data_IF_544925141317
#
_entry.id   IF_544925141317
#
_cell.length_a   1.000
_cell.length_b   1.000
_cell.length_c   1.000
_cell.angle_alpha   90.00
_cell.angle_beta   90.00
_cell.angle_gamma   90.00
#
_symmetry.space_group_name_H-M   'P 1'
#
loop_
_entity.id
_entity.type
_entity.pdbx_description
1 polymer ?
#
# COMPACT_ATOMS: atom_id res chain seq x y z
N UNK A 1 -25.41 -12.02 -37.59
CA UNK A 1 -25.11 -10.83 -36.66
C UNK A 1 -26.09 -9.65 -36.66
N UNK A 2 -26.98 -9.55 -35.33
CA UNK A 2 -27.89 -8.22 -35.08
C UNK A 2 -26.83 -7.83 -34.27
N UNK A 3 -27.14 -6.76 -34.97
CA UNK A 3 -26.39 -5.47 -33.62
C UNK A 3 -28.07 -5.00 -32.79
N UNK A 4 -27.66 -4.99 -31.55
CA UNK A 4 -28.53 -4.73 -30.32
C UNK A 4 -28.17 -3.38 -30.26
N UNK A 5 -29.17 -2.56 -30.79
CA UNK A 5 -29.61 -1.13 -30.30
C UNK A 5 -29.57 -0.60 -29.24
N UNK A 6 -28.61 -0.34 -28.10
CA UNK A 6 -28.61 0.04 -26.41
C UNK A 6 -29.42 1.13 -26.71
N UNK A 7 -29.65 1.82 -27.61
CA UNK A 7 -30.97 3.27 -27.76
C UNK A 7 -32.09 2.90 -26.15
N UNK A 8 -32.29 3.63 -25.64
CA UNK A 8 -33.15 3.71 -24.02
C UNK A 8 -34.54 3.92 -25.33
N UNK A 9 -35.42 3.70 -25.06
CA UNK A 9 -36.99 4.13 -25.66
C UNK A 9 -37.46 5.30 -24.98
N UNK A 10 -38.08 5.99 -25.61
CA UNK A 10 -38.54 7.45 -25.62
C UNK A 10 -39.07 7.11 -24.46
N UNK A 11 -40.01 6.05 -23.84
CA UNK A 11 -40.66 5.64 -22.21
C UNK A 11 -39.83 5.84 -21.49
N UNK A 12 -38.59 4.77 -21.27
CA UNK A 12 -37.36 5.19 -20.25
C UNK A 12 -36.90 6.29 -20.14
N UNK A 13 -36.32 7.18 -21.07
CA UNK A 13 -36.01 8.56 -21.05
C UNK A 13 -37.30 9.27 -20.42
N UNK A 14 -38.96 8.65 -20.88
CA UNK A 14 -39.67 9.39 -19.73
C UNK A 14 -39.41 9.62 -17.87
N UNK A 15 -39.42 7.99 -17.82
CA UNK A 15 -39.34 7.28 -16.82
C UNK A 15 -38.17 7.91 -15.75
N UNK A 16 -36.76 8.02 -16.29
CA UNK A 16 -35.67 8.61 -15.86
C UNK A 16 -35.88 10.44 -15.39
N UNK A 17 -36.46 10.89 -16.18
CA UNK A 17 -36.31 12.41 -16.57
C UNK A 17 -37.58 12.45 -14.99
N UNK A 18 -38.57 11.68 -14.80
CA UNK A 18 -39.89 11.92 -13.66
C UNK A 18 -38.81 11.97 -12.13
N UNK A 19 -38.06 10.62 -12.39
CA UNK A 19 -37.32 10.38 -11.19
C UNK A 19 -36.41 11.17 -10.85
N UNK A 20 -35.45 12.10 -11.98
CA UNK A 20 -34.35 13.20 -11.71
C UNK A 20 -35.37 14.32 -11.04
N UNK A 21 -36.31 14.79 -11.73
CA UNK A 21 -37.26 15.52 -11.30
C UNK A 21 -38.27 15.78 -9.37
N UNK A 22 -38.44 13.97 -9.51
CA UNK A 22 -39.00 13.96 -8.54
C UNK A 22 -37.79 13.96 -6.89
N UNK A 23 -35.96 13.54 -7.56
CA UNK A 23 -35.55 14.01 -6.73
C UNK A 23 -34.87 15.72 -6.32
N UNK A 24 -34.86 16.02 -7.10
CA UNK A 24 -34.33 17.82 -7.12
C UNK A 24 -35.97 18.31 -6.56
N UNK A 25 -37.17 17.98 -6.76
CA UNK A 25 -37.94 18.70 -5.47
C UNK A 25 -38.19 18.07 -3.99
N UNK A 26 -37.24 16.96 -3.47
CA UNK A 26 -37.01 16.54 -2.46
C UNK A 26 -36.12 17.41 -1.52
N UNK A 27 -34.80 18.00 -2.37
CA UNK A 27 -33.91 18.70 -2.22
C UNK A 27 -34.33 20.03 -1.57
N UNK A 28 -35.38 20.52 -2.23
CA UNK A 28 -35.86 22.33 -1.84
C UNK A 28 -36.57 22.47 -0.97
N UNK A 29 -37.60 21.50 -0.02
CA UNK A 29 -38.19 21.64 0.98
C UNK A 29 -37.35 21.63 2.64
N UNK A 30 -36.18 21.77 2.44
CA UNK A 30 -35.42 21.61 3.86
C UNK A 30 -35.48 23.69 4.05
N UNK A 31 -36.13 24.14 5.34
CA UNK A 31 -35.84 24.86 5.47
C UNK A 31 -36.22 25.65 6.34
N UNK A 32 -35.56 26.99 7.34
CA UNK A 32 -34.54 26.83 8.51
C UNK A 32 -34.61 27.04 9.94
N UNK A 33 -33.70 26.51 10.92
CA UNK A 33 -33.44 27.49 12.27
C UNK A 33 -32.40 27.92 12.33
N UNK A 34 -32.04 29.15 12.11
CA UNK A 34 -31.09 30.17 12.88
C UNK A 34 -29.73 29.62 13.90
N UNK A 35 -28.54 29.91 13.56
CA UNK A 35 -28.37 31.18 13.10
C UNK A 35 -26.52 31.79 13.30
N UNK A 36 -26.14 32.00 12.43
CA UNK A 36 -24.84 32.74 12.61
C UNK A 36 -23.44 32.12 12.78
N UNK A 37 -22.92 31.95 11.99
CA UNK A 37 -21.50 32.60 11.26
C UNK A 37 -21.31 31.64 10.44
N UNK A 38 -21.20 33.02 8.81
CA UNK A 38 -20.78 32.54 7.92
C UNK A 38 -20.39 34.00 7.19
N UNK A 39 -19.03 34.34 7.38
CA UNK A 39 -18.65 35.69 6.04
C UNK A 39 -17.21 34.85 5.65
N UNK A 40 -17.42 33.82 5.04
CA UNK A 40 -16.18 33.52 3.84
C UNK A 40 -16.46 33.06 2.76
N UNK A 41 -17.98 32.57 2.36
CA UNK A 41 -17.81 31.67 0.79
C UNK A 41 -18.62 32.19 0.22
N UNK A 42 -18.48 33.62 -0.11
CA UNK A 42 -19.44 34.10 -1.58
C UNK A 42 -19.49 34.42 -2.51
N UNK A 43 -17.57 34.45 -2.70
CA UNK A 43 -16.87 35.12 -3.95
C UNK A 43 -16.13 34.23 -4.63
N UNK A 44 -16.95 32.91 -4.76
CA UNK A 44 -16.21 31.88 -5.66
C UNK A 44 -16.79 31.62 -6.97
N UNK A 45 -18.36 31.99 -6.67
CA UNK A 45 -19.60 31.45 -7.82
C UNK A 45 -19.68 31.88 -8.73
N UNK A 46 -19.16 33.31 -9.51
CA UNK A 46 -19.34 33.97 -10.24
C UNK A 46 -18.27 34.75 -11.42
N UNK A 47 -17.26 33.88 -11.00
CA UNK A 47 -15.95 34.32 -11.81
C UNK A 47 -16.10 33.25 -13.33
N UNK A 48 -17.17 32.32 -13.37
CA UNK A 48 -17.22 31.30 -14.41
C UNK A 48 -17.89 31.11 -15.97
N UNK A 49 -17.79 32.55 -16.27
CA UNK A 49 -18.30 32.16 -17.51
C UNK A 49 -17.60 33.72 -18.08
N UNK A 50 -16.62 33.61 -19.21
CA UNK A 50 -15.66 34.74 -20.13
C UNK A 50 -14.24 34.51 -20.14
N UNK A 51 -13.27 33.72 -20.62
CA UNK A 51 -12.13 34.17 -20.64
C UNK A 51 -11.03 33.56 -19.90
N UNK A 52 -10.42 32.99 -20.77
CA UNK A 52 -9.25 32.11 -20.25
C UNK A 52 -8.12 32.73 -19.47
N UNK A 53 -7.91 32.99 -18.50
CA UNK A 53 -6.39 33.06 -17.44
C UNK A 53 -6.51 31.70 -17.00
N UNK A 54 -5.11 30.92 -17.05
CA UNK A 54 -4.35 30.18 -16.68
C UNK A 54 -3.43 30.75 -15.39
N UNK A 55 -4.67 31.15 -13.88
CA UNK A 55 -3.81 31.32 -13.00
C UNK A 55 -2.83 29.87 -12.51
N UNK A 56 -1.54 30.45 -13.13
CA UNK A 56 -0.53 29.94 -12.18
C UNK A 56 -0.59 30.56 -10.62
N UNK A 57 -1.39 29.83 -9.76
CA UNK A 57 -0.43 29.94 -8.05
C UNK A 57 1.10 29.63 -7.95
N UNK A 58 1.55 30.33 -8.17
CA UNK A 58 2.81 30.08 -7.91
C UNK A 58 2.89 30.07 -6.26
N UNK A 59 2.54 29.00 -5.88
CA UNK A 59 2.68 28.86 -4.28
C UNK A 59 4.29 29.26 -4.36
N UNK A 60 4.81 29.99 -3.75
CA UNK A 60 6.14 29.91 -3.16
C UNK A 60 6.41 28.76 -1.69
N UNK A 61 6.46 27.55 -2.45
CA UNK A 61 6.81 26.65 -1.21
C UNK A 61 7.94 27.26 -0.68
N UNK A 62 7.88 27.21 0.68
CA UNK A 62 9.07 27.05 1.50
C UNK A 62 9.28 25.86 1.24
N UNK A 63 10.58 25.86 0.88
CA UNK A 63 11.54 24.63 0.95
C UNK A 63 11.05 23.84 2.38
N UNK A 64 10.50 22.79 2.63
CA UNK A 64 10.65 21.99 3.59
C UNK A 64 11.81 21.95 4.41
N UNK A 65 12.15 22.21 5.30
CA UNK A 65 13.17 22.37 6.05
C UNK A 65 13.70 20.35 6.23
N UNK A 66 14.47 20.30 5.44
CA UNK A 66 14.83 18.63 5.66
C UNK A 66 14.74 18.60 6.66
N UNK A 67 13.84 18.09 7.85
CA UNK A 67 14.15 17.58 9.48
C UNK A 67 14.98 15.88 9.37
N UNK A 68 15.36 15.62 7.88
CA UNK A 68 15.24 14.01 8.00
C UNK A 68 16.85 14.38 7.42
N UNK A 69 17.11 14.69 6.89
CA UNK A 69 19.07 15.35 7.03
C UNK A 69 19.89 14.70 7.42
N UNK A 70 19.45 14.27 9.02
CA UNK A 70 20.65 13.74 9.69
C UNK A 70 20.39 11.93 10.50
N UNK A 71 19.13 11.76 9.80
CA UNK A 71 19.09 10.36 10.46
C UNK A 71 18.54 9.12 9.08
N UNK A 72 19.83 8.95 8.48
CA UNK A 72 20.11 8.06 7.30
C UNK A 72 21.14 7.05 8.59
N UNK A 73 20.47 5.84 8.31
CA UNK A 73 21.18 4.81 8.65
C UNK A 73 21.66 4.09 7.54
N UNK A 74 22.91 3.73 7.03
CA UNK A 74 23.58 3.30 6.38
C UNK A 74 22.70 1.51 6.00
N UNK A 75 21.49 1.52 4.86
CA UNK A 75 20.80 0.52 4.58
C UNK A 75 21.56 -0.89 3.98
N UNK A 76 21.07 -2.24 4.10
CA UNK A 76 21.79 -3.14 3.70
C UNK A 76 21.34 -3.10 1.91
N UNK A 77 22.76 -3.10 1.29
CA UNK A 77 22.53 -2.91 -0.25
C UNK A 77 22.13 -1.36 -0.65
N UNK A 78 22.71 -0.65 0.27
CA UNK A 78 22.59 0.68 0.11
C UNK A 78 21.21 1.38 -0.03
N UNK A 79 20.16 0.39 0.61
CA UNK A 79 18.58 0.50 0.57
C UNK A 79 17.92 0.32 -0.99
N UNK A 80 18.80 0.06 -1.83
CA UNK A 80 18.19 -0.11 -3.46
C UNK A 80 18.13 -2.18 -3.59
N UNK A 81 17.21 -2.09 -3.56
CA UNK A 81 16.76 -3.62 -4.41
C UNK A 81 17.94 -4.07 -5.39
N UNK A 82 18.25 -3.35 -6.23
CA UNK A 82 18.63 -3.47 -7.06
C UNK A 82 20.31 -4.13 -7.22
N UNK A 83 20.84 -3.43 -5.92
CA UNK A 83 21.90 -3.50 -5.53
C UNK A 83 22.11 -5.14 -4.88
N UNK A 84 20.58 -5.79 -4.10
CA UNK A 84 20.61 -7.38 -3.61
C UNK A 84 20.68 -7.80 -4.73
N UNK A 85 19.60 -8.04 -6.16
CA UNK A 85 19.68 -8.47 -6.79
C UNK A 85 19.44 -7.79 -8.27
N UNK A 86 20.00 -8.61 -9.07
CA UNK A 86 20.29 -7.77 -10.78
C UNK A 86 18.87 -8.67 -11.56
N UNK A 87 18.55 -8.13 -12.60
CA UNK A 87 17.18 -8.65 -13.27
C UNK A 87 17.78 -9.85 -13.98
N UNK A 88 18.93 -9.43 -14.33
CA UNK A 88 19.52 -10.96 -15.31
C UNK A 88 19.54 -11.87 -14.48
N UNK A 89 20.05 -12.14 -12.84
CA UNK A 89 19.79 -13.47 -11.66
C UNK A 89 18.29 -13.62 -11.78
N UNK A 90 17.44 -12.55 -11.89
CA UNK A 90 16.03 -13.35 -11.31
C UNK A 90 15.64 -13.66 -12.89
N UNK A 91 16.56 -13.56 -13.97
CA UNK A 91 15.97 -13.97 -15.45
C UNK A 91 15.99 -15.33 -15.19
N UNK A 92 17.32 -15.28 -14.58
CA UNK A 92 17.98 -17.01 -14.92
C UNK A 92 17.52 -18.14 -13.54
N UNK A 93 16.78 -17.52 -12.48
CA UNK A 93 15.79 -18.31 -11.54
C UNK A 93 13.98 -18.99 -12.52
N UNK A 94 13.90 -17.86 -13.41
CA UNK A 94 12.60 -18.67 -14.57
C UNK A 94 13.06 -17.13 -15.79
N UNK A 95 13.62 -17.63 -16.92
CA UNK A 95 13.81 -17.33 -18.40
C UNK A 95 12.60 -16.91 -18.89
N UNK A 96 11.05 -17.38 -18.46
CA UNK A 96 9.79 -16.86 -19.32
C UNK A 96 9.19 -15.71 -18.46
N UNK A 97 9.92 -15.16 -17.31
CA UNK A 97 9.05 -13.99 -16.56
C UNK A 97 10.31 -12.63 -16.56
N UNK A 98 9.31 -11.77 -16.70
CA UNK A 98 10.05 -10.18 -16.32
C UNK A 98 9.34 -10.46 -14.92
N UNK A 99 10.30 -10.33 -13.77
CA UNK A 99 9.92 -10.23 -12.44
C UNK A 99 10.63 -8.48 -12.57
N UNK A 100 9.27 -7.99 -11.83
CA UNK A 100 9.31 -6.48 -11.59
C UNK A 100 9.10 -6.34 -10.00
N UNK A 101 9.85 -4.95 -9.39
CA UNK A 101 10.04 -5.03 -7.91
C UNK A 101 8.03 -4.42 -7.63
N UNK A 102 7.49 -4.98 -7.01
CA UNK A 102 6.02 -4.88 -6.61
C UNK A 102 5.50 -4.04 -5.81
N UNK A 103 6.45 -3.44 -4.91
CA UNK A 103 5.59 -2.83 -3.72
C UNK A 103 7.06 -1.08 -3.38
N UNK A 104 6.08 -0.01 -3.16
CA UNK A 104 6.84 0.95 -2.36
C UNK A 104 7.34 0.75 -1.05
N UNK A 105 8.68 0.84 -1.04
CA UNK A 105 8.69 1.17 0.04
C UNK A 105 8.18 1.42 1.40
N UNK A 106 7.40 0.99 2.31
CA UNK A 106 6.95 1.38 3.46
C UNK A 106 7.55 2.41 4.54
N UNK A 107 9.13 1.83 4.49
CA UNK A 107 9.93 2.59 5.46
C UNK A 107 10.04 1.52 6.58
N UNK A 108 9.15 1.01 7.38
CA UNK A 108 9.25 0.05 8.09
C UNK A 108 10.36 -0.69 8.32
N UNK A 109 10.62 -1.56 7.27
CA UNK A 109 11.96 -2.04 7.34
C UNK A 109 12.88 -1.03 7.22
N UNK A 110 13.32 0.03 7.00
CA UNK A 110 13.89 0.63 6.94
C UNK A 110 14.50 1.05 8.08
N UNK A 111 13.64 1.80 8.71
CA UNK A 111 13.18 2.45 10.82
C UNK A 111 13.66 0.74 11.57
N UNK A 112 13.71 -0.11 11.10
CA UNK A 112 14.39 -1.06 11.72
C UNK A 112 15.91 -1.33 11.11
N UNK A 113 16.62 -0.68 10.39
CA UNK A 113 17.79 -1.29 9.79
C UNK A 113 17.82 -1.92 8.47
N UNK A 114 16.90 -2.90 8.27
CA UNK A 114 16.54 -3.61 7.08
C UNK A 114 16.49 -3.13 6.26
N UNK A 115 16.26 -4.17 5.25
CA UNK A 115 15.02 -4.04 3.44
C UNK A 115 14.44 -4.91 3.30
N UNK A 116 13.10 -4.81 2.59
CA UNK A 116 12.26 -6.17 1.99
C UNK A 116 12.26 -5.04 0.76
N UNK A 117 12.59 -6.67 -0.23
CA UNK A 117 12.81 -6.53 -1.22
C UNK A 117 11.49 -7.98 -2.21
N UNK A 118 10.59 -7.33 -2.84
CA UNK A 118 9.51 -8.20 -3.43
C UNK A 118 9.81 -8.10 -4.93
N UNK A 119 9.86 -8.75 -5.61
CA UNK A 119 9.14 -8.96 -6.97
C UNK A 119 8.81 -10.33 -7.92
N UNK A 120 7.45 -9.63 -8.57
CA UNK A 120 6.51 -10.61 -9.00
C UNK A 120 6.62 -10.73 -10.42
N UNK A 121 6.14 -11.35 -10.96
CA UNK A 121 5.71 -11.44 -12.16
C UNK A 121 4.71 -10.66 -12.51
N UNK A 122 4.77 -9.85 -13.80
CA UNK A 122 4.13 -8.71 -14.41
C UNK A 122 3.28 -9.34 -15.44
N UNK A 123 3.26 -10.41 -15.96
CA UNK A 123 2.56 -11.26 -17.36
C UNK A 123 0.98 -11.37 -16.97
N UNK A 124 0.66 -10.82 -18.35
CA UNK A 124 -0.76 -11.03 -18.27
C UNK A 124 -1.47 -12.30 -18.61
N UNK A 125 -1.38 -13.26 -17.27
CA UNK A 125 -1.51 -14.82 -17.19
C UNK A 125 -3.10 -14.90 -18.15
N UNK A 126 -3.03 -15.46 -18.97
CA UNK A 126 -4.43 -15.93 -19.72
C UNK A 126 -4.98 -17.43 -18.46
N UNK A 127 -5.34 -16.86 -17.54
CA UNK A 127 -5.85 -17.63 -16.63
C UNK A 127 -7.42 -17.89 -16.80
N UNK A 128 -7.79 -19.53 -17.04
CA UNK A 128 -8.67 -19.89 -17.14
C UNK A 128 -9.73 -19.61 -16.28
N UNK A 129 -10.82 -19.14 -16.42
CA UNK A 129 -11.78 -18.34 -15.20
C UNK A 129 -11.97 -19.58 -14.02
N UNK A 130 -11.73 -19.00 -12.89
CA UNK A 130 -11.74 -20.15 -11.79
C UNK A 130 -10.44 -20.84 -11.33
N UNK A 131 -9.29 -20.14 -11.57
CA UNK A 131 -7.40 -21.37 -11.26
C UNK A 131 -7.22 -19.98 -10.43
N UNK A 132 -6.55 -20.18 -9.52
CA UNK A 132 -5.76 -19.39 -8.64
C UNK A 132 -4.32 -19.95 -9.21
N UNK A 133 -3.80 -19.75 -9.65
CA UNK A 133 -2.35 -19.56 -10.66
C UNK A 133 -1.65 -18.48 -9.77
N UNK A 134 -0.50 -18.86 -8.52
CA UNK A 134 0.12 -17.79 -7.64
C UNK A 134 1.50 -17.43 -9.08
N UNK A 135 1.19 -16.49 -8.51
CA UNK A 135 2.79 -15.42 -9.30
C UNK A 135 3.79 -16.04 -8.95
N UNK A 136 4.83 -16.23 -9.41
CA UNK A 136 6.37 -16.22 -9.37
C UNK A 136 6.76 -15.10 -8.93
N UNK A 137 6.92 -15.23 -7.53
CA UNK A 137 7.29 -14.31 -6.38
C UNK A 137 9.16 -14.10 -5.86
N UNK A 138 9.70 -13.85 -5.79
CA UNK A 138 10.57 -13.77 -5.20
C UNK A 138 10.72 -12.73 -4.63
N UNK A 139 11.48 -13.04 -2.96
CA UNK A 139 11.88 -12.08 -1.75
C UNK A 139 13.12 -12.35 -0.89
N UNK A 140 13.54 -11.30 -0.98
CA UNK A 140 14.53 -10.79 -0.28
C UNK A 140 14.27 -10.04 1.30
N UNK A 141 14.70 -10.74 2.55
CA UNK A 141 14.88 -9.57 3.78
C UNK A 141 16.14 -9.57 4.33
N UNK A 142 16.59 -8.67 4.49
CA UNK A 142 17.60 -8.49 5.34
C UNK A 142 17.42 -7.92 6.68
N UNK A 143 17.65 -8.06 7.99
CA UNK A 143 17.15 -7.42 8.79
C UNK A 143 18.23 -7.32 10.13
N UNK A 144 19.03 -6.46 10.83
CA UNK A 144 19.88 -6.89 12.20
C UNK A 144 19.61 -8.11 13.06
N UNK A 145 19.84 -8.47 13.18
CA UNK A 145 20.07 -10.03 14.11
C UNK A 145 19.04 -9.48 15.29
N UNK A 146 19.39 -8.76 16.33
CA UNK A 146 18.87 -8.19 17.35
C UNK A 146 17.04 -7.55 16.88
N UNK A 147 16.88 -7.24 15.95
CA UNK A 147 15.55 -7.04 15.40
C UNK A 147 14.06 -8.37 15.45
N UNK A 148 15.38 -9.33 15.14
CA UNK A 148 14.11 -10.63 14.71
C UNK A 148 13.91 -11.51 16.09
N UNK A 149 12.88 -11.75 16.50
CA UNK A 149 12.35 -12.64 18.13
C UNK A 149 12.64 -13.89 17.91
N UNK A 150 13.43 -13.70 19.24
CA UNK A 150 13.92 -14.99 19.79
C UNK A 150 12.83 -16.57 19.51
N UNK A 151 11.92 -16.08 19.54
CA UNK A 151 10.73 -16.99 19.50
C UNK A 151 9.77 -16.99 18.12
N UNK A 152 10.08 -16.39 17.31
CA UNK A 152 9.91 -16.77 15.77
C UNK A 152 10.55 -17.75 14.94
N UNK A 153 11.12 -18.55 15.41
CA UNK A 153 11.81 -19.78 14.88
C UNK A 153 11.05 -21.06 14.43
N UNK A 154 10.34 -20.27 13.47
CA UNK A 154 9.38 -21.63 12.40
C UNK A 154 10.00 -21.78 11.32
N UNK A 155 11.24 -20.76 10.90
CA UNK A 155 12.00 -20.72 9.82
C UNK A 155 13.27 -21.03 10.19
N UNK A 156 13.42 -22.60 11.43
CA UNK A 156 14.06 -22.93 11.83
C UNK A 156 15.09 -24.04 11.39
N UNK A 157 14.68 -23.89 9.89
CA UNK A 157 16.05 -25.14 8.83
C UNK A 157 16.24 -23.58 8.40
N UNK A 158 17.26 -24.29 7.65
CA UNK A 158 18.25 -23.00 6.49
C UNK A 158 17.91 -23.26 5.42
N UNK A 159 16.64 -24.38 5.72
CA UNK A 159 16.01 -24.58 3.60
C UNK A 159 14.74 -24.93 4.21
N UNK A 160 13.61 -24.34 3.49
CA UNK A 160 12.21 -24.72 3.77
C UNK A 160 11.51 -24.55 2.77
N UNK A 161 11.69 -25.47 2.03
CA UNK A 161 10.49 -25.95 0.52
C UNK A 161 9.00 -26.34 0.84
N UNK A 162 7.92 -26.17 1.21
CA UNK A 162 6.44 -26.00 1.49
C UNK A 162 5.61 -25.64 0.92
N UNK A 163 5.14 -26.49 0.45
CA UNK A 163 3.54 -26.14 -0.47
C UNK A 163 2.41 -25.86 0.50
N UNK A 164 1.88 -24.94 -0.26
CA UNK A 164 0.31 -24.28 0.63
C UNK A 164 -0.47 -25.20 0.45
N UNK A 165 -1.04 -25.53 1.70
CA UNK A 165 -2.39 -26.01 2.07
C UNK A 165 -3.53 -25.31 1.41
N UNK A 166 -3.86 -24.49 1.19
CA UNK A 166 -4.85 -23.82 0.69
C UNK A 166 -4.46 -23.62 -1.07
N UNK A 167 -3.96 -24.17 -1.31
CA UNK A 167 -2.93 -23.84 -2.71
C UNK A 167 -1.92 -24.71 -3.23
N UNK A 168 -2.51 -26.22 -3.62
CA UNK A 168 -1.47 -27.14 -3.54
C UNK A 168 -0.42 -27.28 -5.10
N UNK A 169 -1.05 -26.06 -5.78
CA UNK A 169 -0.33 -25.85 -6.82
C UNK A 169 0.68 -24.93 -6.62
N UNK A 170 1.34 -24.45 -5.49
CA UNK A 170 2.14 -23.64 -5.18
C UNK A 170 3.02 -24.01 -3.80
N UNK A 171 4.45 -23.52 -4.22
CA UNK A 171 5.42 -24.08 -3.32
C UNK A 171 6.20 -22.79 -3.11
N UNK A 172 6.33 -22.64 -1.96
CA UNK A 172 7.40 -21.58 -1.35
C UNK A 172 8.70 -22.07 -0.49
N UNK A 173 9.66 -21.99 -1.32
CA UNK A 173 11.06 -21.94 -0.98
C UNK A 173 11.98 -21.07 -0.47
N UNK A 174 12.76 -21.54 0.97
CA UNK A 174 13.64 -20.56 1.16
C UNK A 174 14.70 -20.54 2.17
N UNK A 175 15.63 -19.71 2.07
CA UNK A 175 16.78 -19.90 2.68
C UNK A 175 17.34 -18.90 3.43
N UNK A 176 17.97 -19.38 4.84
CA UNK A 176 18.37 -18.14 5.84
C UNK A 176 19.20 -18.55 6.08
N UNK A 177 20.19 -17.03 7.09
CA UNK A 177 20.87 -17.47 7.86
C UNK A 177 21.75 -15.91 8.49
N UNK A 178 22.85 -15.72 8.99
CA UNK A 178 23.52 -14.57 9.52
C UNK A 178 24.84 -14.12 8.74
N UNK A 179 24.72 -12.92 7.99
CA UNK A 179 26.16 -12.20 7.69
C UNK A 179 26.10 -11.35 8.13
N UNK A 180 27.61 -10.97 8.76
CA UNK A 180 27.65 -9.84 9.54
C UNK A 180 26.96 -9.17 10.64
N UNK A 181 26.41 -10.36 11.14
CA UNK A 181 24.81 -9.03 12.25
C UNK A 181 23.89 -9.20 11.18
N UNK A 182 23.73 -9.68 10.78
CA UNK A 182 22.30 -9.37 9.66
C UNK A 182 21.46 -10.91 9.95
N UNK A 183 20.98 -11.13 9.87
CA UNK A 183 19.82 -11.80 9.55
C UNK A 183 19.25 -11.52 7.71
N UNK A 184 19.70 -13.28 7.30
CA UNK A 184 19.13 -12.82 5.74
C UNK A 184 18.35 -13.97 5.15
N UNK A 185 17.01 -13.83 4.83
CA UNK A 185 16.07 -14.59 4.52
C UNK A 185 16.04 -14.45 2.50
N UNK A 186 15.92 -15.25 2.10
CA UNK A 186 15.79 -15.25 0.36
C UNK A 186 14.95 -16.37 -0.10
N UNK A 187 13.81 -16.14 -0.64
CA UNK A 187 12.74 -16.93 -0.67
C UNK A 187 11.90 -16.96 -2.23
N UNK A 188 11.79 -18.01 -2.39
CA UNK A 188 11.37 -17.79 -4.16
C UNK A 188 9.93 -18.92 -3.96
N UNK A 189 8.54 -18.14 -4.69
CA UNK A 189 7.06 -19.02 -4.18
C UNK A 189 6.72 -18.82 -5.61
N UNK A 190 5.58 -19.85 -5.94
CA UNK A 190 5.38 -19.81 -7.44
C UNK A 190 4.72 -21.41 -7.73
N UNK A 191 4.90 -21.44 -9.17
CA UNK A 191 5.08 -23.00 -9.56
C UNK A 191 6.05 -23.95 -8.96
N UNK A 192 5.47 -25.46 -8.20
CA UNK A 192 6.86 -26.30 -8.22
C UNK A 192 7.58 -26.55 -9.21
N UNK A 193 7.47 -26.63 -10.40
CA UNK A 193 8.27 -26.46 -11.67
C UNK A 193 9.50 -25.58 -11.76
N UNK A 194 9.32 -24.48 -11.12
CA UNK A 194 9.90 -23.45 -11.08
C UNK A 194 10.61 -22.76 -10.16
N UNK A 195 10.55 -23.45 -8.74
CA UNK A 195 10.63 -23.23 -7.39
C UNK A 195 11.11 -24.18 -6.67
N UNK A 196 12.52 -24.30 -6.22
CA UNK A 196 13.22 -25.14 -5.74
C UNK A 196 13.56 -24.55 -4.93
N UNK A 197 14.34 -25.87 -3.91
CA UNK A 197 15.61 -25.14 -2.87
C UNK A 197 16.81 -24.94 -3.37
N UNK A 198 17.04 -25.17 -4.47
CA UNK A 198 18.44 -25.57 -5.17
C UNK A 198 18.15 -23.72 -5.80
N UNK A 199 17.55 -23.16 -6.27
CA UNK A 199 17.32 -22.01 -7.00
C UNK A 199 17.46 -20.66 -5.91
N UNK A 200 16.56 -21.10 -4.67
CA UNK A 200 16.72 -20.50 -3.17
C UNK A 200 17.64 -20.12 -2.74
N UNK A 201 18.70 -21.52 -3.13
CA UNK A 201 20.05 -21.34 -1.91
C UNK A 201 20.98 -20.51 -3.15
N UNK A 202 20.99 -21.19 -4.47
CA UNK A 202 22.04 -20.41 -5.66
C UNK A 202 21.57 -18.87 -5.34
N UNK A 203 20.60 -18.55 -5.21
CA UNK A 203 20.15 -16.76 -5.05
C UNK A 203 20.50 -16.36 -3.61
N UNK A 204 20.34 -17.03 -2.24
CA UNK A 204 21.11 -16.76 -1.29
C UNK A 204 22.43 -16.51 -1.39
N UNK A 205 23.46 -17.48 -2.23
CA UNK A 205 24.55 -17.37 -1.90
C UNK A 205 24.79 -15.81 -2.53
N UNK A 206 24.56 -15.73 -3.75
CA UNK A 206 24.71 -14.16 -4.21
C UNK A 206 24.40 -13.08 -3.36
N UNK A 207 22.57 -13.03 -3.22
CA UNK A 207 22.97 -12.09 -2.29
C UNK A 207 23.55 -11.72 -0.93
N UNK A 208 23.72 -13.04 -0.46
CA UNK A 208 24.86 -12.63 0.83
C UNK A 208 26.08 -12.59 0.37
N UNK A 209 26.90 -12.93 -0.66
CA UNK A 209 28.24 -11.97 -1.12
C UNK A 209 27.98 -10.41 -1.15
N UNK A 210 26.93 -10.17 -1.71
CA UNK A 210 26.09 -8.79 -1.70
C UNK A 210 26.14 -7.88 -0.36
N UNK A 211 25.55 -8.91 0.71
CA UNK A 211 25.38 -7.84 1.72
C UNK A 211 26.42 -8.14 3.10
N UNK A 212 27.40 -8.93 2.70
CA UNK A 212 28.86 -8.88 3.43
C UNK A 212 29.24 -7.78 2.52
N UNK A 213 29.71 -7.17 1.72
CA UNK A 213 29.86 -6.34 1.17
C UNK A 213 29.54 -4.58 1.64
N UNK A 214 28.15 -5.12 1.76
CA UNK A 214 27.30 -3.66 2.28
C UNK A 214 26.34 -4.13 3.32
N UNK A 215 26.93 -4.58 4.69
CA UNK A 215 25.70 -4.89 5.57
C UNK A 215 24.75 -3.17 5.78
N UNK A 216 23.92 -3.57 6.58
CA UNK A 216 23.07 -2.20 6.81
C UNK A 216 24.01 -1.70 8.71
N UNK A 217 23.61 -0.57 8.99
CA UNK A 217 24.58 0.07 10.26
C UNK A 217 23.56 -0.30 11.37
N UNK A 218 22.23 -0.60 11.37
CA UNK A 218 21.32 -1.00 12.26
C UNK A 218 20.53 -0.15 12.54
N UNK A 219 19.04 -0.48 13.52
CA UNK A 219 18.09 0.11 13.77
C UNK A 219 18.14 1.92 13.92
N UNK A 220 17.34 2.45 13.21
CA UNK A 220 17.14 3.73 13.69
C UNK A 220 16.51 4.20 14.97
N UNK A 221 17.58 5.25 15.95
CA UNK A 221 16.59 5.30 17.30
C UNK A 221 15.72 6.23 17.02
N UNK A 222 14.49 6.05 17.77
CA UNK A 222 13.57 6.90 17.92
C UNK A 222 13.63 8.02 18.26
N UNK A 223 12.64 9.33 17.75
CA UNK A 223 12.91 10.18 17.83
C UNK A 223 11.63 10.89 18.82
N UNK A 224 12.00 12.36 18.96
CA UNK A 224 10.65 12.59 20.36
C UNK A 224 9.46 13.31 19.18
N UNK A 225 9.73 13.05 18.06
CA UNK A 225 8.79 13.54 16.82
C UNK A 225 8.21 12.42 16.17
N UNK A 226 8.57 11.31 16.59
CA UNK A 226 7.45 9.75 16.35
C UNK A 226 6.31 9.91 16.66
N UNK A 227 5.09 9.71 16.03
CA UNK A 227 4.17 9.34 16.16
C UNK A 227 4.30 8.16 17.33
N UNK A 228 3.10 8.23 18.08
CA UNK A 228 2.76 6.90 18.99
C UNK A 228 2.12 5.98 18.50
N UNK A 229 1.86 4.80 18.50
CA UNK A 229 1.64 3.63 17.43
C UNK A 229 0.16 3.58 18.18
N UNK A 230 -1.20 4.32 17.40
CA UNK A 230 -2.32 3.70 18.36
C UNK A 230 -2.85 2.53 18.59
N UNK A 231 -3.61 2.55 19.17
CA UNK A 231 -5.39 0.97 18.93
C UNK A 231 -5.83 1.11 18.10
N UNK A 232 -5.74 0.06 16.79
CA UNK A 232 -6.15 0.12 15.98
C UNK A 232 -8.00 0.43 15.99
N UNK A 233 -8.62 -0.08 16.78
CA UNK A 233 -10.31 0.13 17.14
C UNK A 233 -10.41 1.53 17.36
N UNK A 234 -9.42 2.40 18.13
CA UNK A 234 -9.36 3.75 18.67
C UNK A 234 -9.51 4.85 17.70
N UNK A 235 -8.79 4.26 16.23
CA UNK A 235 -8.11 5.01 15.03
C UNK A 235 -9.27 4.64 13.92
N UNK A 236 -9.88 3.33 14.14
CA UNK A 236 -10.96 3.61 13.34
C UNK A 236 -12.33 3.90 13.37
N UNK A 237 -12.85 3.85 15.25
CA UNK A 237 -14.01 4.60 15.71
C UNK A 237 -13.85 6.32 15.45
N UNK A 238 -12.36 6.71 15.01
CA UNK A 238 -12.23 7.87 14.84
C UNK A 238 -12.46 8.08 13.56
N UNK A 239 -12.11 7.36 12.58
CA UNK A 239 -12.17 7.93 11.28
C UNK A 239 -13.99 7.44 10.74
N UNK A 240 -14.15 6.84 11.38
CA UNK A 240 -15.87 6.29 11.16
C UNK A 240 -16.55 7.54 11.97
N UNK A 241 -16.33 8.10 12.83
CA UNK A 241 -17.05 9.38 13.45
C UNK A 241 -16.90 11.04 12.33
N UNK A 242 -15.66 10.75 11.93
CA UNK A 242 -15.53 11.98 10.97
C UNK A 242 -16.20 12.10 9.70
N UNK A 243 -16.38 10.65 9.71
CA UNK A 243 -17.38 10.21 8.66
C UNK A 243 -18.85 9.81 8.27
N UNK A 244 -19.10 9.67 9.40
CA UNK A 244 -20.30 9.63 10.07
C UNK A 244 -21.92 10.00 8.96
N UNK A 245 -21.51 10.91 8.19
CA UNK A 245 -22.58 11.52 7.75
C UNK A 245 -22.98 10.97 6.01
N UNK A 246 -22.32 9.86 5.76
CA UNK A 246 -21.49 8.99 4.58
C UNK A 246 -23.09 7.84 4.56
N UNK A 247 -23.45 7.39 3.36
CA UNK A 247 -24.17 6.36 2.80
C UNK A 247 -23.66 5.36 3.18
N UNK A 248 -22.15 4.85 3.50
CA UNK A 248 -21.12 3.66 3.79
C UNK A 248 -20.87 3.82 4.82
N UNK A 249 -21.22 3.34 6.13
CA UNK A 249 -20.49 2.92 7.36
C UNK A 249 -19.18 1.68 7.52
N UNK A 250 -18.22 2.70 7.40
CA UNK A 250 -17.14 1.83 7.95
C UNK A 250 -17.20 0.86 9.30
N UNK A 251 -16.68 -0.50 9.35
CA UNK A 251 -16.80 -1.42 10.24
C UNK A 251 -15.09 -1.67 10.74
N UNK A 252 -14.56 -2.36 11.48
CA UNK A 252 -14.03 -2.80 11.85
C UNK A 252 -13.53 -4.08 11.24
N UNK A 253 -12.68 -4.56 10.25
CA UNK A 253 -13.05 -5.81 9.87
C UNK A 253 -11.32 -6.08 10.99
N UNK A 254 -11.42 -7.43 11.51
CA UNK A 254 -10.15 -8.02 11.36
C UNK A 254 -9.27 -7.91 10.24
N UNK A 255 -7.91 -7.60 10.35
CA UNK A 255 -7.24 -7.67 8.95
C UNK A 255 -6.93 -9.26 8.99
N UNK A 256 -7.84 -10.02 8.21
CA UNK A 256 -7.49 -11.50 7.46
C UNK A 256 -6.34 -11.41 6.64
N UNK A 257 -5.47 -10.50 6.94
CA UNK A 257 -4.23 -11.24 6.34
C UNK A 257 -4.07 -12.42 6.57
N UNK A 258 -4.11 -13.31 6.04
CA UNK A 258 -3.79 -14.45 6.34
C UNK A 258 -2.94 -14.73 6.01
N UNK A 259 -1.62 -14.06 5.61
CA UNK A 259 -0.40 -14.24 5.07
C UNK A 259 0.06 -15.60 5.89
N UNK A 260 0.84 -15.87 5.41
CA UNK A 260 1.56 -17.36 6.28
C UNK A 260 1.92 -16.28 7.29
N UNK A 261 1.90 -16.71 9.01
CA UNK A 261 2.55 -16.99 9.58
C UNK A 261 3.98 -16.49 9.75
N UNK A 262 4.72 -15.86 10.17
CA UNK A 262 5.75 -15.37 10.04
C UNK A 262 6.76 -14.72 8.96
N UNK A 263 5.83 -14.19 8.29
CA UNK A 263 6.18 -13.07 6.83
C UNK A 263 6.71 -11.63 7.93
N UNK A 264 7.62 -10.87 6.83
CA UNK A 264 8.07 -9.59 7.60
C UNK A 264 7.27 -8.54 8.11
N UNK A 265 6.27 -8.88 7.87
CA UNK A 265 5.07 -7.93 8.64
C UNK A 265 4.56 -8.30 9.54
N UNK A 266 4.82 -9.29 9.87
CA UNK A 266 5.17 -9.68 11.76
C UNK A 266 6.09 -9.22 12.65
N UNK A 267 7.52 -9.21 11.71
CA UNK A 267 8.56 -8.48 12.34
C UNK A 267 8.35 -7.32 12.34
N UNK A 268 8.04 -6.55 11.69
CA UNK A 268 7.89 -5.02 12.14
C UNK A 268 6.65 -4.48 13.00
N UNK A 269 5.65 -5.34 13.23
CA UNK A 269 4.72 -5.17 14.45
C UNK A 269 5.18 -5.74 15.36
N UNK A 270 5.89 -6.51 16.00
CA UNK A 270 6.66 -7.09 16.94
C UNK A 270 7.24 -6.49 17.20
N UNK A 271 8.38 -5.78 16.61
CA UNK A 271 9.21 -4.95 16.57
C UNK A 271 9.28 -3.33 17.22
N UNK A 272 7.35 -3.49 17.00
CA UNK A 272 6.94 -1.82 17.07
C UNK A 272 7.55 -0.91 16.16
N UNK A 273 7.25 -1.07 14.61
CA UNK A 273 8.17 0.05 13.75
C UNK A 273 7.11 0.40 12.72
N UNK A 274 5.88 -0.52 13.27
CA UNK A 274 4.67 -0.42 12.27
C UNK A 274 3.44 -0.64 12.97
N UNK A 275 2.37 -0.40 12.58
CA UNK A 275 0.96 -0.72 12.98
C UNK A 275 -0.10 -0.84 11.92
N UNK A 276 -0.29 -1.77 11.24
CA UNK A 276 -0.73 -1.98 10.27
C UNK A 276 -2.90 -2.34 11.12
N UNK A 277 -3.64 -1.56 10.63
CA UNK A 277 -5.22 -1.50 10.69
C UNK A 277 -6.08 -2.01 9.60
N UNK A 278 -7.06 -2.76 10.18
CA UNK A 278 -7.96 -2.41 8.47
C UNK A 278 -9.54 -2.22 8.37
N UNK A 279 -9.97 -1.64 7.97
CA UNK A 279 -11.31 -1.27 7.69
C UNK A 279 -11.96 -2.03 6.99
N UNK A 280 -12.84 -2.13 6.95
CA UNK A 280 -13.64 -2.93 5.70
C UNK A 280 -15.15 -1.97 5.59
N UNK A 281 -15.47 -1.48 4.46
CA UNK A 281 -17.07 -0.84 4.47
C UNK A 281 -18.10 -1.76 3.65
N UNK A 282 -18.96 -1.80 4.64
CA UNK A 282 -20.26 -2.59 4.09
C UNK A 282 -20.93 -1.67 3.32
N UNK A 283 -21.03 -2.11 2.02
CA UNK A 283 -21.55 -1.53 1.42
C UNK A 283 -23.28 -1.72 1.76
N UNK A 284 -23.93 -0.35 1.81
CA UNK A 284 -25.45 -0.57 2.56
C UNK A 284 -26.51 -0.81 2.13
N UNK A 285 -26.81 -2.23 1.98
CA UNK A 285 -28.48 -2.72 0.92
C UNK A 285 -28.47 -2.79 0.06
N UNK A 286 -27.65 -2.59 -0.93
CA UNK A 286 -27.95 -3.25 -2.76
C UNK A 286 -27.56 -4.84 -2.90
N UNK A 287 -27.21 -5.48 -1.99
CA UNK A 287 -27.17 -7.06 -2.85
C UNK A 287 -25.45 -7.49 -3.13
N UNK A 288 -24.95 -8.71 -2.55
CA UNK A 288 -23.78 -9.52 -2.82
C UNK A 288 -22.43 -8.22 -3.41
N UNK A 289 -22.14 -7.12 -2.38
CA UNK A 289 -21.03 -6.30 -3.47
C UNK A 289 -19.70 -7.41 -2.69
N UNK A 290 -18.75 -7.37 -3.08
CA UNK A 290 -17.42 -8.25 -2.51
C UNK A 290 -17.40 -6.99 -1.42
N UNK A 291 -16.65 -7.37 -0.23
CA UNK A 291 -16.52 -7.24 0.57
C UNK A 291 -15.37 -5.44 0.31
N UNK A 292 -15.22 -4.13 0.52
CA UNK A 292 -14.29 -3.34 -0.17
C UNK A 292 -13.70 -3.01 1.65
N UNK A 293 -12.59 -2.95 1.72
CA UNK A 293 -11.07 -2.49 2.79
C UNK A 293 -10.46 -1.45 2.39
N UNK A 294 -9.99 -1.08 3.57
CA UNK A 294 -8.56 -0.64 3.11
C UNK A 294 -7.59 -0.56 4.20
N UNK A 295 -6.47 -1.14 4.17
CA UNK A 295 -5.39 -1.28 5.00
C UNK A 295 -4.44 0.16 5.33
N UNK A 296 -4.52 0.36 6.85
CA UNK A 296 -4.00 1.27 6.96
C UNK A 296 -2.53 1.07 8.01
N UNK A 297 -1.54 1.75 7.48
CA UNK A 297 -0.16 1.41 7.67
C UNK A 297 0.35 3.00 8.64
N UNK A 298 0.66 2.81 9.70
CA UNK A 298 1.34 3.89 10.45
C UNK A 298 2.73 3.45 10.80
N UNK A 299 3.36 4.57 10.23
CA UNK A 299 4.70 3.98 10.28
C UNK A 299 6.18 5.06 10.83
N UNK A 300 6.22 5.14 12.09
CA UNK A 300 6.73 6.23 12.86
C UNK A 300 8.50 5.95 12.51
N UNK A 301 8.81 7.36 12.09
CA UNK A 301 10.14 7.44 11.43
C UNK A 301 10.28 6.92 9.94
N UNK A 302 8.95 6.16 9.32
CA UNK A 302 9.21 6.04 7.87
C UNK A 302 9.35 7.26 6.97
N UNK A 303 9.18 8.45 7.25
CA UNK A 303 9.54 9.17 6.39
C UNK A 303 10.71 9.32 4.98
N UNK A 304 11.38 8.53 5.48
CA UNK A 304 13.04 8.36 4.98
C UNK A 304 12.42 7.35 3.70
N UNK A 305 11.52 6.90 3.61
CA UNK A 305 11.25 6.33 2.35
C UNK A 305 10.68 6.67 1.39
N UNK A 306 9.64 7.71 1.66
CA UNK A 306 9.22 8.93 0.92
C UNK A 306 9.19 9.20 -0.46
N UNK A 307 10.47 9.49 -1.03
CA UNK A 307 11.27 10.07 -1.82
C UNK A 307 11.49 8.38 -2.56
N UNK A 308 11.52 7.40 -2.51
CA UNK A 308 11.66 6.77 -3.17
C UNK A 308 10.43 6.31 -3.93
N UNK A 309 9.38 6.61 -3.11
CA UNK A 309 7.56 6.37 -3.72
C UNK A 309 7.54 7.54 -4.30
N UNK A 310 8.00 8.55 -4.20
CA UNK A 310 7.71 9.62 -5.19
C UNK A 310 8.11 9.80 -6.68
N UNK A 311 9.36 9.22 -6.25
CA UNK A 311 10.16 9.03 -7.64
C UNK A 311 9.58 7.71 -8.42
N UNK A 312 8.54 7.17 -8.00
CA UNK A 312 8.02 5.84 -8.77
C UNK A 312 7.58 6.33 -10.06
N UNK A 313 7.78 5.35 -11.05
CA UNK A 313 7.00 5.61 -12.61
C UNK A 313 5.31 5.57 -12.44
N UNK A 314 4.61 6.49 -12.45
CA UNK A 314 3.18 6.41 -12.51
C UNK A 314 3.04 7.14 -11.08
N UNK A 315 4.23 7.95 -10.27
CA UNK A 315 3.62 8.07 -8.74
C UNK A 315 2.59 9.72 -8.96
N UNK A 316 1.80 10.07 -8.43
CA UNK A 316 1.15 11.53 -8.60
C UNK A 316 1.51 12.20 -7.59
N UNK A 317 1.40 13.54 -6.79
CA UNK A 317 1.44 14.02 -6.26
C UNK A 317 -0.19 14.49 -5.71
N UNK A 318 -1.07 14.02 -4.51
CA UNK A 318 -1.81 14.85 -4.13
C UNK A 318 -2.02 15.63 -2.64
N UNK A 319 -2.99 16.55 -2.39
CA UNK A 319 -2.79 17.50 -1.34
C UNK A 319 -3.81 16.34 -0.76
N UNK A 320 -3.01 16.65 0.81
CA UNK A 320 -3.56 15.52 2.28
C UNK A 320 -3.65 16.57 3.12
N UNK A 321 -4.71 16.91 4.08
CA UNK A 321 -4.59 18.06 4.64
C UNK A 321 -4.01 17.17 6.41
N UNK A 322 -2.93 18.14 6.57
CA UNK A 322 -2.23 17.37 7.69
C UNK A 322 -0.75 16.79 7.28
N UNK A 323 -0.37 16.50 6.23
CA UNK A 323 0.57 15.96 5.35
C UNK A 323 1.63 17.29 5.14
N UNK A 324 2.84 16.46 5.30
CA UNK A 324 3.87 17.88 4.61
C UNK A 324 4.26 17.53 3.23
N UNK A 325 4.22 16.06 2.75
CA UNK A 325 3.83 15.22 1.09
C UNK A 325 2.91 14.64 1.11
N UNK A 326 1.98 14.30 -0.07
CA UNK A 326 1.73 12.92 -0.40
C UNK A 326 1.49 12.37 -2.01
N UNK A 327 1.65 10.90 -2.00
CA UNK A 327 1.75 10.42 -3.33
C UNK A 327 0.83 9.58 -3.30
N UNK A 328 0.04 9.52 -4.39
CA UNK A 328 -0.65 8.54 -5.05
C UNK A 328 0.21 7.79 -5.85
N UNK A 329 0.32 6.33 -5.94
CA UNK A 329 1.46 5.32 -6.11
C UNK A 329 0.54 3.74 -6.87
N UNK A 330 0.33 3.55 -8.57
CA UNK A 330 -0.51 2.54 -8.50
C UNK A 330 0.43 1.54 -8.26
N UNK A 331 0.03 0.36 -7.62
CA UNK A 331 0.72 -0.58 -7.85
C UNK A 331 0.01 -2.08 -8.38
N UNK A 332 0.51 -2.77 -8.65
CA UNK A 332 0.40 -4.22 -9.74
C UNK A 332 -0.37 -4.77 -8.90
N UNK A 333 -2.36 -5.00 -9.44
CA UNK A 333 -2.69 -5.12 -8.14
C UNK A 333 -2.28 -6.63 -7.90
N UNK A 334 -2.37 -7.20 -6.61
CA UNK A 334 -1.62 -8.98 -6.13
C UNK A 334 -2.74 -10.03 -6.76
N UNK A 335 -3.85 -9.94 -7.50
CA UNK A 335 -4.96 -10.51 -8.10
C UNK A 335 -4.52 -11.41 -9.41
N UNK A 336 -3.35 -10.84 -10.26
CA UNK A 336 -3.33 -11.29 -11.55
C UNK A 336 -4.03 -11.12 -12.48
N UNK A 337 -3.61 -10.82 -13.59
CA UNK A 337 -4.58 -10.62 -14.79
C UNK A 337 -5.48 -9.52 -15.13
N UNK A 338 -4.23 -8.57 -15.26
CA UNK A 338 -5.22 -7.07 -16.27
C UNK A 338 -6.03 -6.21 -14.85
N UNK A 339 -6.07 -6.89 -13.51
CA UNK A 339 -7.11 -5.97 -13.24
C UNK A 339 -6.25 -4.63 -13.17
N UNK A 340 -7.31 -4.07 -12.49
CA UNK A 340 -6.92 -2.29 -12.46
C UNK A 340 -5.75 -2.32 -11.42
N UNK A 341 -4.92 -1.20 -11.78
CA UNK A 341 -3.54 -0.96 -10.58
C UNK A 341 -4.62 -0.49 -9.52
N UNK A 342 -3.95 -0.66 -8.22
CA UNK A 342 -4.98 -0.62 -7.17
C UNK A 342 -3.80 0.85 -6.70
N UNK A 343 -4.41 2.18 -6.66
CA UNK A 343 -3.94 3.47 -6.27
C UNK A 343 -3.13 3.36 -4.52
N UNK A 344 -2.46 2.98 -3.92
CA UNK A 344 -1.28 3.31 -2.85
C UNK A 344 -1.32 4.70 -2.34
N UNK A 345 -2.11 5.01 -1.09
CA UNK A 345 -1.61 6.84 -1.01
C UNK A 345 -0.35 6.13 -0.06
N UNK A 346 0.66 6.99 -0.44
CA UNK A 346 1.66 7.51 0.97
C UNK A 346 1.48 9.05 1.27
N UNK A 347 1.29 8.78 2.43
CA UNK A 347 1.50 10.55 3.18
C UNK A 347 2.56 10.62 4.20
N UNK A 348 2.91 11.73 4.41
CA UNK A 348 4.12 12.11 5.19
C UNK A 348 3.94 13.31 6.33
N UNK A 349 4.03 13.39 7.29
CA UNK A 349 4.62 15.02 7.42
C UNK A 349 5.42 15.37 8.00
N UNK A 350 6.92 14.55 6.81
CA UNK A 350 8.66 15.07 7.37
C UNK A 350 9.13 14.00 8.08
N UNK A 351 8.17 13.23 9.13
CA UNK A 351 9.22 12.63 10.00
C UNK A 351 8.38 11.05 9.74
N UNK A 352 7.56 10.76 9.94
CA UNK A 352 6.41 9.70 9.80
C UNK A 352 5.86 9.73 8.60
N UNK A 353 5.61 8.04 8.27
CA UNK A 353 4.54 7.88 7.02
C UNK A 353 3.15 7.36 7.60
N UNK A 354 2.29 7.67 6.28
CA UNK A 354 1.15 6.86 6.71
C UNK A 354 1.03 5.67 4.93
N UNK A 355 0.40 5.02 5.19
CA UNK A 355 0.25 4.02 3.56
C UNK A 355 -1.24 3.86 3.93
N UNK A 356 -2.11 4.08 2.94
CA UNK A 356 -3.35 3.48 2.65
C UNK A 356 -3.75 2.46 1.56
N UNK A 357 -3.65 1.40 1.78
CA UNK A 357 -3.55 0.13 0.62
C UNK A 357 -4.82 -0.38 0.77
N UNK A 358 -5.91 0.73 -0.40
CA UNK A 358 -7.44 0.01 -0.13
C UNK A 358 -7.41 -1.38 -1.08
N UNK A 359 -8.28 -2.33 -0.82
CA UNK A 359 -9.11 -3.48 -2.17
C UNK A 359 -9.13 -3.09 -3.59
N UNK A 360 -9.06 -3.58 -4.38
CA UNK A 360 -9.30 -3.19 -5.38
C UNK A 360 -10.58 -2.68 -5.89
N UNK A 361 -11.89 -2.15 -5.31
CA UNK A 361 -12.60 -1.40 -5.58
C UNK A 361 -12.72 -0.26 -4.88
N UNK A 362 -11.70 0.00 -4.20
CA UNK A 362 -11.96 1.39 -3.73
C UNK A 362 -10.23 2.25 -3.88
N UNK A 363 -10.52 3.08 -5.24
CA UNK A 363 -9.54 3.43 -6.11
C UNK A 363 -9.62 4.63 -6.21
N UNK A 364 -10.85 5.45 -5.20
CA UNK A 364 -10.74 6.83 -5.43
C UNK A 364 -9.61 7.53 -4.84
N UNK A 365 -9.16 8.37 -5.90
CA UNK A 365 -7.98 9.21 -5.03
C UNK A 365 -8.50 10.41 -3.90
N UNK A 366 -9.98 11.10 -4.27
CA UNK A 366 -10.26 12.32 -2.72
C UNK A 366 -11.05 11.26 -2.08
N UNK A 367 -11.42 10.07 -1.67
CA UNK A 367 -11.92 9.13 -0.77
C UNK A 367 -10.53 8.49 0.23
N UNK A 368 -9.35 8.34 -0.70
CA UNK A 368 -8.00 8.11 0.08
C UNK A 368 -7.62 9.25 0.61
N UNK A 369 -7.49 10.37 0.11
CA UNK A 369 -6.93 11.56 0.47
C UNK A 369 -7.58 12.12 1.94
N UNK A 370 -8.90 12.08 1.72
CA UNK A 370 -10.09 12.38 2.72
C UNK A 370 -10.02 11.60 4.01
N UNK A 371 -9.40 10.59 3.44
CA UNK A 371 -9.44 9.24 4.67
C UNK A 371 -8.06 9.49 5.73
N UNK A 372 -7.17 9.71 4.70
CA UNK A 372 -6.39 9.96 5.11
C UNK A 372 -5.85 11.25 6.25
N UNK A 373 -6.40 12.03 5.64
CA UNK A 373 -6.46 13.67 6.12
C UNK A 373 -7.06 13.10 7.53
N UNK A 374 -8.06 12.30 7.85
CA UNK A 374 -8.61 11.93 9.29
C UNK A 374 -7.58 10.89 10.12
N UNK A 375 -7.29 10.04 9.29
CA UNK A 375 -6.30 9.13 10.37
C UNK A 375 -4.84 9.95 10.52
N UNK A 376 -4.65 11.30 10.01
CA UNK A 376 -3.22 11.76 10.38
C UNK A 376 -3.73 12.78 11.54
N UNK A 377 -4.99 13.59 11.42
CA UNK A 377 -5.48 14.63 12.33
C UNK A 377 -6.31 13.85 13.98
N UNK A 378 -5.90 12.49 13.82
CA UNK A 378 -6.15 11.48 14.89
C UNK A 378 -4.81 11.17 15.62
N UNK A 379 -3.17 11.31 14.94
CA UNK A 379 -2.18 11.08 15.53
C UNK A 379 -1.58 11.87 15.60
#
# INVERSE_FOLDING_TARGET
MTMHDDRLSEREHAELRDLVLAGAQRTTAARPRRGAIAASVALVLVGGLVGGGVVAMTHLAERPVDRSAGRTSALPFGGDCAHAVTDAELVAIDDRIPLVLDEPRAGAADVLGGIECRWSWEGEMSIPPGSDVARTTVWIDAYPEEVWPEDEHRVDGPQLCVEFQMYPSLTSCATTGTIGGMRLVVGISGDPRHTSQDAADALYARVAERLAASPGEGRLVPGADWWVLPECTGLVEGVIADHAGGDEQPALAPVALALPDGMTNDLQHAAGAARTCGMEFTASERGVGTPHGITIDIIPGGAIAFESARERPGAWPVEVSGAAAAVLVDVPSSHGGGAPQTPVLMATDGVNMLVLTPTASLGDPVLLAALAASVLGLL
#
